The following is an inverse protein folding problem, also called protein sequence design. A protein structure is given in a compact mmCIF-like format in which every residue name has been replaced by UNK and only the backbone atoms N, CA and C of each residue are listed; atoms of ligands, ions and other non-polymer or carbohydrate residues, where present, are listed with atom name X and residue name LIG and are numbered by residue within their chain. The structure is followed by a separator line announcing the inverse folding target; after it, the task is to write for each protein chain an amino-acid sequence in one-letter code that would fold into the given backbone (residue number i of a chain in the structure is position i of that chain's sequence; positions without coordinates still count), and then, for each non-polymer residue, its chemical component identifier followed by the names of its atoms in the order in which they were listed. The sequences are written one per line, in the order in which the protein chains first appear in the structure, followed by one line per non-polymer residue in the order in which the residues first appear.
data_IF_041132997483
#
_entry.id   IF_041132997483
#
_cell.length_a   1.000
_cell.length_b   1.000
_cell.length_c   1.000
_cell.angle_alpha   90.00
_cell.angle_beta   90.00
_cell.angle_gamma   90.00
#
_symmetry.space_group_name_H-M   'P 1'
#
loop_
_entity.id
_entity.type
_entity.pdbx_description
1 polymer ?
#
# COMPACT_ATOMS: atom_id res chain seq x y z
N UNK A 1 -7.55 -5.03 17.00
CA UNK A 1 -8.43 -4.39 15.43
C UNK A 1 -8.45 -5.54 14.85
N UNK A 2 -9.69 -6.39 14.07
CA UNK A 2 -9.88 -6.87 13.19
C UNK A 2 -9.93 -6.34 11.89
N UNK A 3 -8.62 -6.68 11.22
CA UNK A 3 -8.95 -6.09 9.61
C UNK A 3 -8.61 -7.24 9.01
N UNK A 4 -9.44 -7.73 7.93
CA UNK A 4 -9.69 -8.72 7.24
C UNK A 4 -8.32 -7.89 5.63
N UNK A 5 -8.09 -8.91 5.08
CA UNK A 5 -6.95 -8.53 3.51
C UNK A 5 -7.56 -9.20 2.56
N UNK A 6 -8.06 -8.61 1.52
CA UNK A 6 -8.55 -9.62 0.21
C UNK A 6 -7.95 -8.89 -0.84
N UNK A 7 -7.65 -9.82 -1.77
CA UNK A 7 -7.43 -9.16 -3.18
C UNK A 7 -8.41 -8.99 -4.00
N UNK A 8 -8.24 -7.85 -4.84
CA UNK A 8 -9.20 -7.22 -5.46
C UNK A 8 -9.86 -8.40 -6.34
N UNK A 9 -9.15 -8.84 -7.39
CA UNK A 9 -9.24 -9.89 -8.17
C UNK A 9 -9.95 -10.99 -7.52
N UNK A 10 -9.88 -11.65 -6.03
CA UNK A 10 -10.76 -12.33 -5.60
C UNK A 10 -12.30 -12.49 -6.26
N UNK A 11 -12.87 -13.81 -6.08
CA UNK A 11 -14.41 -14.05 -6.46
C UNK A 11 -15.04 -13.42 -6.01
N UNK A 12 -16.11 -12.41 -6.71
CA UNK A 12 -17.11 -11.70 -5.55
C UNK A 12 -17.73 -11.99 -4.78
N UNK A 13 -18.38 -13.30 -4.91
CA UNK A 13 -19.15 -13.83 -3.43
C UNK A 13 -18.06 -14.25 -2.35
N UNK A 14 -16.48 -14.90 -2.13
CA UNK A 14 -15.65 -15.11 -1.82
C UNK A 14 -15.22 -13.61 -0.79
N UNK A 15 -15.43 -12.62 -1.96
CA UNK A 15 -15.04 -11.15 -1.16
C UNK A 15 -16.21 -10.33 -0.65
N UNK A 16 -17.44 -10.88 -1.08
CA UNK A 16 -18.17 -10.22 -0.41
C UNK A 16 -18.62 -10.69 1.24
N UNK A 17 -18.13 -12.20 1.43
CA UNK A 17 -18.42 -13.19 2.22
C UNK A 17 -17.29 -12.74 3.41
N UNK A 18 -16.18 -12.60 2.95
CA UNK A 18 -14.78 -11.50 4.18
C UNK A 18 -15.37 -10.35 4.31
N UNK A 19 -16.12 -9.33 3.47
CA UNK A 19 -16.77 -8.19 4.25
C UNK A 19 -17.55 -8.16 5.08
N UNK A 20 -18.14 -8.80 4.70
CA UNK A 20 -19.96 -9.07 5.51
C UNK A 20 -19.08 -9.34 6.99
N UNK A 21 -18.26 -9.96 6.76
CA UNK A 21 -17.79 -10.63 8.49
C UNK A 21 -16.77 -10.25 8.92
N UNK A 22 -15.88 -8.96 8.31
CA UNK A 22 -14.88 -7.88 9.08
C UNK A 22 -15.16 -6.73 9.65
N UNK A 23 -14.12 -6.57 10.76
CA UNK A 23 -15.11 -4.69 11.24
C UNK A 23 -14.69 -4.17 9.87
N UNK A 24 -13.03 -3.99 9.61
CA UNK A 24 -12.40 -3.44 8.35
C UNK A 24 -11.71 -4.17 7.31
N UNK A 25 -11.86 -3.87 6.33
CA UNK A 25 -11.51 -4.49 4.85
C UNK A 25 -10.16 -3.68 4.27
N UNK A 26 -9.19 -4.25 3.77
CA UNK A 26 -7.90 -3.79 3.01
C UNK A 26 -8.51 -4.59 2.03
N UNK A 27 -8.56 -3.96 0.95
CA UNK A 27 -8.39 -4.77 -0.64
C UNK A 27 -7.75 -4.45 -1.40
N UNK A 28 -6.87 -5.34 -1.67
CA UNK A 28 -5.24 -4.83 -1.95
C UNK A 28 -5.37 -5.21 -3.64
N UNK A 29 -4.61 -4.89 -4.42
CA UNK A 29 -3.72 -5.17 -5.39
C UNK A 29 -2.13 -5.56 -5.78
N UNK A 30 -2.17 -6.17 -6.75
CA UNK A 30 -0.18 -6.61 -6.61
C UNK A 30 -0.10 -6.60 -7.64
N UNK A 31 0.85 -5.77 -8.57
CA UNK A 31 1.78 -6.42 -9.43
C UNK A 31 3.10 -6.27 -9.53
N UNK A 32 3.90 -7.40 -9.69
CA UNK A 32 4.62 -7.93 -9.53
C UNK A 32 5.76 -8.25 -10.85
N UNK A 33 5.48 -7.57 -11.72
CA UNK A 33 6.09 -7.52 -12.46
C UNK A 33 6.19 -5.79 -13.36
N UNK A 34 5.62 -4.75 -12.88
CA UNK A 34 5.58 -3.56 -13.23
C UNK A 34 5.10 -2.27 -12.36
N UNK A 35 4.65 -1.50 -12.51
CA UNK A 35 4.21 -0.20 -12.39
C UNK A 35 3.36 0.39 -13.32
N UNK A 36 2.30 0.16 -13.21
CA UNK A 36 0.66 0.47 -14.60
C UNK A 36 0.86 1.79 -14.38
N UNK A 37 -0.20 2.17 -15.56
CA UNK A 37 -0.17 3.62 -16.04
C UNK A 37 -1.06 4.69 -14.59
N UNK A 38 -1.00 5.43 -13.82
CA UNK A 38 -1.61 6.34 -13.37
C UNK A 38 -3.22 6.23 -13.25
N UNK A 39 -3.96 6.27 -14.73
CA UNK A 39 -5.26 6.22 -14.81
C UNK A 39 -5.38 5.22 -14.48
N UNK A 40 -4.76 3.32 -15.05
CA UNK A 40 -4.88 2.41 -14.58
C UNK A 40 -5.40 1.93 -13.17
N UNK A 41 -4.35 2.67 -12.12
CA UNK A 41 -4.03 2.46 -10.68
C UNK A 41 -4.72 3.33 -10.15
N UNK A 42 -5.50 4.60 -10.66
CA UNK A 42 -6.61 5.21 -9.87
C UNK A 42 -8.26 4.60 -10.41
N UNK A 43 -8.06 3.72 -11.19
CA UNK A 43 -9.78 2.89 -11.36
C UNK A 43 -9.51 1.28 -10.65
N UNK A 44 -8.46 1.13 -10.74
CA UNK A 44 -7.90 0.27 -9.02
C UNK A 44 -8.00 0.75 -7.77
N UNK A 45 -8.08 1.81 -7.01
CA UNK A 45 -8.07 2.64 -6.24
C UNK A 45 -9.08 2.88 -5.83
N UNK A 46 -9.98 3.41 -7.11
CA UNK A 46 -11.53 3.74 -6.78
C UNK A 46 -12.44 1.92 -6.87
N UNK A 47 -12.16 1.50 -7.46
CA UNK A 47 -12.80 0.19 -7.38
C UNK A 47 -12.59 -0.82 -5.75
N UNK A 48 -11.26 -0.91 -5.72
CA UNK A 48 -11.24 -1.00 -4.10
C UNK A 48 -11.75 -0.19 -2.84
N UNK A 49 -12.08 1.06 -3.16
CA UNK A 49 -12.53 1.88 -1.91
C UNK A 49 -14.11 1.71 -2.05
N UNK A 50 -14.90 0.90 -3.20
CA UNK A 50 -16.19 1.04 -4.06
C UNK A 50 -16.67 -0.41 -2.57
N UNK A 51 -15.58 -1.50 -2.60
CA UNK A 51 -15.86 -2.85 -1.91
C UNK A 51 -15.23 -2.62 -0.48
N UNK A 52 -14.11 -2.23 -0.34
CA UNK A 52 -13.77 -2.20 1.02
C UNK A 52 -13.22 -0.68 1.58
N UNK A 53 -13.08 -0.75 3.10
CA UNK A 53 -12.50 0.62 3.69
C UNK A 53 -11.29 1.42 2.93
N UNK A 54 -10.40 0.25 2.78
CA UNK A 54 -8.87 1.03 2.84
C UNK A 54 -8.50 -0.03 1.49
N UNK A 55 -7.88 0.99 0.38
CA UNK A 55 -7.28 0.19 -1.10
C UNK A 55 -5.64 0.19 -0.39
N UNK A 56 -5.02 -0.95 -1.00
CA UNK A 56 -3.95 -1.14 -0.79
C UNK A 56 -2.89 -1.69 -2.34
N UNK A 57 -2.42 -0.84 -2.76
CA UNK A 57 -1.89 -1.27 -4.05
C UNK A 57 0.00 -1.58 -3.60
N UNK A 58 0.68 -2.71 -4.17
CA UNK A 58 1.83 -2.98 -3.96
C UNK A 58 2.05 -3.18 -5.72
N UNK A 59 3.36 -2.64 -6.03
CA UNK A 59 3.82 -2.27 -7.63
C UNK A 59 4.98 -2.48 -8.13
N UNK A 60 5.67 -3.10 -8.82
CA UNK A 60 7.49 -3.30 -9.07
C UNK A 60 7.55 -2.09 -9.81
N UNK A 61 8.61 -0.72 -9.65
CA UNK A 61 8.90 -0.09 -10.13
C UNK A 61 10.02 -0.38 -11.14
N UNK A 62 10.20 0.17 -12.27
CA UNK A 62 10.95 -0.71 -13.48
C UNK A 62 12.14 0.51 -13.42
N UNK A 63 11.79 2.05 -12.78
CA UNK A 63 12.46 2.99 -13.14
C UNK A 63 11.70 3.99 -12.06
N UNK A 64 12.52 4.85 -11.55
CA UNK A 64 12.55 5.78 -10.76
C UNK A 64 11.09 6.61 -10.51
N UNK A 65 11.00 6.98 -11.75
CA UNK A 65 9.50 7.90 -12.74
C UNK A 65 8.56 6.83 -12.00
N UNK A 66 8.25 5.47 -11.97
CA UNK A 66 7.37 4.78 -11.51
C UNK A 66 7.17 4.86 -9.98
N UNK A 67 8.33 5.37 -9.40
CA UNK A 67 7.81 5.28 -7.48
C UNK A 67 6.98 6.78 -7.53
N UNK A 68 7.36 8.03 -8.67
CA UNK A 68 6.02 8.71 -8.74
C UNK A 68 4.71 8.48 -9.23
N UNK A 69 5.02 7.84 -9.75
CA UNK A 69 3.00 7.37 -10.23
C UNK A 69 2.64 7.18 -9.07
N UNK A 70 3.58 6.56 -7.83
CA UNK A 70 2.61 5.85 -6.82
C UNK A 70 2.39 6.84 -5.03
N UNK A 71 3.24 8.03 -5.58
CA UNK A 71 3.66 8.89 -4.31
C UNK A 71 2.62 10.22 -5.02
N UNK A 72 2.13 10.31 -6.61
CA UNK A 72 0.88 11.16 -6.46
C UNK A 72 -0.25 10.39 -6.18
N UNK A 73 -0.77 9.19 -6.00
CA UNK A 73 -1.74 8.50 -5.87
C UNK A 73 -1.85 8.82 -4.20
N UNK A 74 -1.18 8.31 -3.82
CA UNK A 74 -0.63 8.65 -1.80
C UNK A 74 -1.19 10.32 -1.43
N UNK A 75 -0.87 11.32 -2.44
CA UNK A 75 -1.08 12.62 -2.05
C UNK A 75 -2.69 12.50 -2.58
N UNK A 76 -3.28 11.89 -3.31
CA UNK A 76 -4.72 11.51 -3.61
C UNK A 76 -5.60 11.32 -2.93
N UNK A 77 -5.50 10.29 -2.03
CA UNK A 77 -6.24 9.55 -1.26
C UNK A 77 -6.21 9.20 -0.07
N UNK A 78 -6.84 9.84 0.71
CA UNK A 78 -6.48 9.46 2.33
C UNK A 78 -6.82 8.06 2.40
N UNK A 79 -7.33 6.93 2.28
CA UNK A 79 -7.66 5.72 2.61
C UNK A 79 -6.76 4.94 1.46
N UNK A 80 -5.53 4.61 1.27
CA UNK A 80 -5.12 4.44 0.11
C UNK A 80 -3.22 3.93 1.04
N UNK A 81 -3.17 2.81 1.52
CA UNK A 81 -2.00 2.14 0.98
C UNK A 81 -1.10 1.73 0.26
N UNK A 82 -0.10 2.75 -0.09
CA UNK A 82 0.41 2.30 -1.76
C UNK A 82 2.23 2.03 -1.06
N UNK A 83 2.19 1.11 -2.03
CA UNK A 83 4.12 0.46 -1.91
C UNK A 83 4.36 0.25 -3.39
N UNK A 84 5.68 1.05 -3.31
CA UNK A 84 6.63 0.69 -4.81
C UNK A 84 7.60 -0.38 -4.03
N UNK A 85 7.72 -1.54 -4.75
CA UNK A 85 8.90 -2.87 -4.48
C UNK A 85 9.90 -2.64 -4.96
N UNK A 86 10.41 -3.65 -4.19
CA UNK A 86 12.30 -3.62 -4.05
C UNK A 86 12.68 -2.10 -3.77
N UNK A 87 14.20 -2.54 -3.69
CA UNK A 87 14.65 -1.30 -3.32
C UNK A 87 14.99 -0.27 -3.36
N UNK A 88 14.40 -0.21 -4.93
CA UNK A 88 14.33 1.28 -6.02
C UNK A 88 12.99 1.79 -5.10
N UNK A 89 12.05 1.23 -5.34
CA UNK A 89 10.87 1.83 -4.46
C UNK A 89 10.74 1.93 -2.46
N UNK A 90 11.93 1.43 -1.64
CA UNK A 90 11.67 1.17 -0.61
C UNK A 90 11.68 2.85 0.42
N UNK A 91 12.06 3.59 -0.32
CA UNK A 91 12.00 5.21 0.35
C UNK A 91 9.95 5.24 0.44
N UNK A 92 9.46 4.91 -0.55
CA UNK A 92 8.07 4.81 -0.43
C UNK A 92 7.61 4.58 0.90
N UNK A 93 7.77 3.78 1.22
CA UNK A 93 7.69 2.94 2.56
C UNK A 93 7.44 3.93 3.78
N UNK A 94 8.84 4.82 3.49
CA UNK A 94 8.58 5.79 4.50
C UNK A 94 7.65 7.18 4.10
N UNK A 95 8.07 7.54 2.72
CA UNK A 95 7.00 8.95 2.52
C UNK A 95 5.61 8.37 2.40
N UNK A 96 5.23 7.14 2.22
CA UNK A 96 4.01 6.71 2.75
C UNK A 96 2.72 7.64 4.00
N UNK A 97 3.33 6.88 4.98
CA UNK A 97 2.75 7.44 5.92
C UNK A 97 3.00 8.82 5.97
N UNK A 98 3.72 9.66 5.80
CA UNK A 98 3.97 11.00 5.54
C UNK A 98 2.91 12.00 4.94
N UNK A 99 2.93 11.38 4.10
CA UNK A 99 1.65 11.59 2.91
C UNK A 99 -0.12 11.32 3.20
N UNK A 100 0.18 10.54 4.28
CA UNK A 100 -1.15 10.39 5.11
C UNK A 100 -1.90 8.20 4.81
N UNK A 101 -0.48 7.89 4.10
CA UNK A 101 -0.99 6.33 4.32
C UNK A 101 -1.28 5.72 5.85
N UNK A 102 -2.53 5.16 5.96
CA UNK A 102 -3.10 4.61 7.28
C UNK A 102 -2.23 3.85 7.53
N UNK A 103 -1.69 2.83 7.15
CA UNK A 103 -0.32 1.80 7.48
C UNK A 103 1.02 1.50 6.48
N UNK A 104 2.50 1.46 7.26
CA UNK A 104 3.43 1.10 6.72
C UNK A 104 3.56 0.07 7.21
N UNK A 105 4.14 -1.34 6.23
CA UNK A 105 4.85 -2.61 6.60
C UNK A 105 6.32 -2.44 6.74
N UNK A 106 6.93 -2.98 7.68
CA UNK A 106 8.46 -3.34 8.48
C UNK A 106 8.98 -4.60 8.41
N UNK A 107 10.04 -4.71 8.64
CA UNK A 107 10.47 -5.98 9.08
C UNK A 107 10.48 -6.43 10.18
N UNK A 108 10.40 -7.66 10.82
CA UNK A 108 10.85 -7.38 12.78
C UNK A 108 12.01 -8.00 12.53
N UNK A 109 12.78 -8.90 12.10
CA UNK A 109 13.85 -9.70 12.26
C UNK A 109 14.61 -9.91 10.46
N UNK A 110 14.11 -10.23 9.84
CA UNK A 110 14.97 -10.26 8.48
C UNK A 110 13.45 -9.69 7.54
N UNK A 111 13.39 -8.94 6.40
CA UNK A 111 12.63 -8.47 5.18
C UNK A 111 11.39 -9.23 5.14
N UNK A 112 10.47 -9.49 5.31
CA UNK A 112 10.05 -10.23 4.25
C UNK A 112 8.91 -9.71 3.01
N UNK A 113 9.19 -8.89 2.27
CA UNK A 113 9.72 -8.39 0.98
C UNK A 113 10.72 -7.48 0.68
N UNK A 114 11.05 -7.53 -0.32
CA UNK A 114 12.11 -6.97 -1.09
C UNK A 114 12.12 -5.27 -0.59
N UNK A 115 13.01 -4.38 0.05
CA UNK A 115 13.19 -3.27 0.00
C UNK A 115 12.35 -2.84 1.74
N UNK A 116 12.12 -3.46 2.34
CA UNK A 116 11.13 -3.50 3.71
C UNK A 116 12.33 -2.92 4.91
N UNK A 117 12.13 -1.95 5.57
CA UNK A 117 13.19 -1.72 6.43
C UNK A 117 12.40 -2.34 7.60
N UNK A 118 13.49 -2.35 9.13
CA UNK A 118 12.96 -3.09 9.97
C UNK A 118 12.42 -1.86 10.99
N UNK A 119 11.47 -2.59 11.76
CA UNK A 119 10.76 -1.54 12.99
C UNK A 119 11.22 -0.49 13.15
N UNK A 120 12.70 -0.59 14.22
CA UNK A 120 13.08 0.37 14.79
C UNK A 120 13.65 1.48 13.46
N UNK A 121 14.65 1.02 12.72
CA UNK A 121 14.82 1.90 11.55
C UNK A 121 13.48 3.01 11.22
N UNK A 122 12.74 2.40 10.97
CA UNK A 122 11.13 2.78 10.87
C UNK A 122 10.86 3.48 11.28
N UNK A 123 10.47 3.74 12.79
CA UNK A 123 10.19 4.44 13.59
C UNK A 123 10.88 5.17 13.92
N UNK A 124 12.18 5.41 13.90
CA UNK A 124 13.47 6.78 14.21
C UNK A 124 13.23 7.40 13.42
N UNK A 125 13.06 7.30 12.05
CA UNK A 125 13.45 8.07 11.11
C UNK A 125 11.95 9.03 10.73
N UNK A 126 10.70 8.22 10.99
CA UNK A 126 9.21 8.61 10.91
C UNK A 126 9.09 9.97 12.35
N UNK A 127 9.52 9.16 13.22
CA UNK A 127 9.74 10.70 14.39
C UNK A 127 10.62 11.54 14.46
N UNK A 128 11.59 11.70 13.58
CA UNK A 128 12.50 12.69 13.05
C UNK A 128 11.51 13.36 12.16
N UNK A 129 11.57 12.61 11.08
CA UNK A 129 10.50 13.93 9.89
C UNK A 129 8.97 14.03 10.64
N UNK A 130 8.20 13.30 11.06
CA UNK A 130 7.11 13.40 12.30
C UNK A 130 7.05 14.34 13.54
N UNK A 131 8.01 15.10 13.68
CA UNK A 131 8.45 15.93 14.65
C UNK A 131 7.95 17.39 14.72
N UNK A 132 6.36 17.51 14.45
CA UNK A 132 6.06 18.22 14.52
C UNK A 132 4.63 18.30 15.32
#
# INVERSE_FOLDING_TARGET
MDVNYIELSTNENLRQEVIDNANRTIISYHNFEKTPSSEYLENVVNSALNVGDIAKIAVKPLNIEDTYVLLRLLMEYDDLIGISMDKLGSYTRILGPILGSPVTYTAITDESAPGQFDVKTTRDILKKLKNY
#
